data_IF_649972200939
#
_entry.id   IF_649972200939
#
_cell.length_a   1.000
_cell.length_b   1.000
_cell.length_c   1.000
_cell.angle_alpha   90.00
_cell.angle_beta   90.00
_cell.angle_gamma   90.00
#
_symmetry.space_group_name_H-M   'P 1'
#
loop_
_entity.id
_entity.type
_entity.pdbx_description
1 polymer ?
#
# COMPACT_ATOMS: atom_id res chain seq x y z
N UNK A 1 -18.22 14.05 -7.26
CA UNK A 1 -18.24 13.86 -8.51
C UNK A 1 -17.43 14.00 -9.64
N UNK A 2 -17.40 15.10 -9.11
CA UNK A 2 -16.49 15.64 -10.43
C UNK A 2 -14.91 15.51 -9.98
N UNK A 3 -14.28 15.26 -8.79
CA UNK A 3 -12.71 15.22 -8.77
C UNK A 3 -12.79 13.77 -8.99
N UNK A 4 -13.64 12.81 -8.74
CA UNK A 4 -13.57 11.25 -8.61
C UNK A 4 -13.29 11.03 -10.27
N UNK A 5 -13.83 12.15 -11.25
CA UNK A 5 -13.95 11.69 -12.79
C UNK A 5 -12.74 12.18 -13.37
N UNK A 6 -12.29 13.26 -13.17
CA UNK A 6 -11.27 14.35 -13.55
C UNK A 6 -9.59 13.98 -12.86
N UNK A 7 -9.54 13.13 -12.14
CA UNK A 7 -8.56 12.61 -11.20
C UNK A 7 -7.09 12.40 -12.42
N UNK A 8 -5.94 12.82 -12.33
CA UNK A 8 -5.03 12.05 -12.57
C UNK A 8 -4.22 10.85 -12.64
N UNK A 9 -4.71 10.58 -11.42
CA UNK A 9 -4.67 9.38 -10.85
C UNK A 9 -5.27 8.71 -9.77
N UNK A 10 -5.65 7.80 -9.91
CA UNK A 10 -6.57 6.73 -8.16
C UNK A 10 -5.43 6.18 -7.73
N UNK A 11 -5.17 6.21 -6.35
CA UNK A 11 -4.34 5.58 -5.73
C UNK A 11 -5.48 4.38 -4.88
N UNK A 12 -5.23 3.05 -4.88
CA UNK A 12 -6.12 2.56 -3.69
C UNK A 12 -5.65 1.98 -2.57
N UNK A 13 -5.86 2.15 -1.75
CA UNK A 13 -5.08 1.33 0.20
C UNK A 13 -6.34 0.29 0.59
N UNK A 14 -5.94 -0.67 0.29
CA UNK A 14 -6.96 -1.77 0.61
C UNK A 14 -6.62 -2.62 2.03
N UNK A 15 -7.06 -1.91 2.92
CA UNK A 15 -6.01 -2.43 4.17
C UNK A 15 -7.31 -3.53 5.30
N UNK A 16 -6.84 -4.76 5.35
CA UNK A 16 -7.24 -6.42 5.23
C UNK A 16 -6.82 -6.21 6.66
N UNK A 17 -7.66 -6.30 8.07
CA UNK A 17 -7.49 -7.11 9.25
C UNK A 17 -7.67 -8.08 9.86
N UNK A 18 -7.33 -8.88 10.77
CA UNK A 18 -7.42 -10.18 11.63
C UNK A 18 -9.36 -9.97 11.29
N UNK A 19 -9.39 -10.93 11.26
CA UNK A 19 -11.15 -11.32 11.43
C UNK A 19 -11.79 -10.73 9.87
N UNK A 20 -10.62 -10.80 9.26
CA UNK A 20 -11.69 -10.39 7.60
C UNK A 20 -12.09 -8.42 7.62
N UNK A 21 -11.81 -8.32 8.75
CA UNK A 21 -12.35 -6.23 8.53
C UNK A 21 -11.91 -6.11 7.57
N UNK A 22 -11.76 -4.88 6.39
CA UNK A 22 -11.80 -4.53 5.72
C UNK A 22 -11.77 -2.89 5.40
N UNK A 23 -10.99 -2.18 5.05
CA UNK A 23 -11.03 -0.40 5.01
C UNK A 23 -10.35 -0.58 3.45
N UNK A 24 -11.04 0.09 3.08
CA UNK A 24 -10.56 1.18 1.63
C UNK A 24 -10.09 2.74 2.32
N UNK A 25 -9.14 3.10 1.64
CA UNK A 25 -8.90 4.37 1.17
C UNK A 25 -8.49 4.72 0.14
N UNK A 26 -9.55 5.85 -1.15
CA UNK A 26 -9.17 5.65 -2.17
C UNK A 26 -8.47 7.11 -2.51
N UNK A 27 -7.52 7.16 -3.50
CA UNK A 27 -6.91 8.63 -3.08
C UNK A 27 -7.48 9.27 -4.59
N UNK A 28 -8.21 10.20 -4.83
CA UNK A 28 -7.92 10.59 -6.32
C UNK A 28 -6.98 12.11 -6.42
N UNK A 29 -5.88 11.98 -7.16
CA UNK A 29 -5.01 13.11 -7.07
C UNK A 29 -5.11 13.85 -8.19
N UNK A 30 -4.76 15.07 -7.98
CA UNK A 30 -5.44 16.40 -8.56
C UNK A 30 -4.17 17.52 -8.54
N UNK A 31 -2.84 17.12 -9.22
CA UNK A 31 -1.90 17.90 -9.14
C UNK A 31 -1.16 18.63 -7.38
N UNK A 32 -1.45 19.27 -7.05
CA UNK A 32 -1.14 19.70 -5.42
C UNK A 32 -2.26 19.02 -4.82
N UNK A 33 -3.04 18.69 -5.29
CA UNK A 33 -4.27 17.95 -4.17
C UNK A 33 -4.80 17.19 -4.45
N UNK A 34 -5.16 16.24 -3.48
CA UNK A 34 -5.82 14.79 -3.42
C UNK A 34 -7.55 14.90 -2.74
N UNK A 35 -8.41 14.78 -3.06
CA UNK A 35 -9.82 13.30 -2.81
C UNK A 35 -9.20 12.34 -1.83
N UNK A 36 -9.60 12.13 -1.03
CA UNK A 36 -9.42 10.89 0.01
C UNK A 36 -11.17 10.65 0.15
N UNK A 37 -11.56 9.18 0.33
CA UNK A 37 -12.05 8.72 0.06
C UNK A 37 -12.38 7.64 0.93
N UNK A 38 -12.28 7.46 2.44
CA UNK A 38 -12.43 6.21 3.56
C UNK A 38 -13.65 5.44 3.80
N UNK A 39 -13.57 4.12 3.00
CA UNK A 39 -14.95 3.22 2.95
C UNK A 39 -14.70 2.14 4.17
N UNK A 40 -15.23 2.12 5.60
CA UNK A 40 -14.93 1.37 6.52
C UNK A 40 -16.09 -0.27 6.22
N UNK A 41 -15.84 -1.04 7.24
CA UNK A 41 -16.67 -2.37 6.70
C UNK A 41 -18.24 -2.57 6.97
N UNK A 42 -18.52 -1.32 8.20
CA UNK A 42 -19.98 -1.45 7.54
C UNK A 42 -20.29 -0.41 6.47
N UNK A 43 -19.26 0.19 5.31
CA UNK A 43 -19.62 0.81 3.98
C UNK A 43 -20.38 2.30 4.26
N UNK A 44 -19.60 3.25 5.63
CA UNK A 44 -19.56 4.11 5.71
C UNK A 44 -18.39 5.03 4.77
N UNK A 45 -19.07 6.09 4.57
CA UNK A 45 -18.09 6.76 3.55
C UNK A 45 -17.27 8.25 4.17
N UNK A 46 -16.35 8.42 4.55
CA UNK A 46 -15.99 9.51 5.01
C UNK A 46 -14.74 10.33 3.90
N UNK A 47 -15.46 11.74 3.34
CA UNK A 47 -14.41 12.43 2.85
C UNK A 47 -13.36 13.55 3.09
N UNK A 48 -12.06 13.66 2.69
CA UNK A 48 -11.05 14.57 3.05
C UNK A 48 -10.06 15.18 1.98
N UNK A 49 -10.04 16.49 1.68
CA UNK A 49 -9.34 17.03 1.37
C UNK A 49 -8.04 17.06 1.66
N UNK A 50 -6.94 16.79 0.65
CA UNK A 50 -5.49 17.42 1.06
C UNK A 50 -4.82 17.65 0.20
N UNK A 51 -3.07 17.96 0.85
CA UNK A 51 -1.98 18.45 -0.54
C UNK A 51 -1.90 16.30 -0.53
N UNK A 52 -1.62 16.51 -1.92
CA UNK A 52 -0.89 15.09 -2.21
C UNK A 52 0.20 15.18 -1.73
N UNK A 53 1.13 15.72 -1.05
CA UNK A 53 2.21 15.41 0.10
C UNK A 53 1.50 14.72 1.06
N UNK A 54 0.70 15.16 1.82
CA UNK A 54 -0.04 14.32 2.96
C UNK A 54 -0.91 13.11 2.45
N UNK A 55 -1.14 13.01 1.61
CA UNK A 55 -1.86 11.94 1.43
C UNK A 55 -1.17 10.47 1.41
N UNK A 56 0.19 10.60 1.03
CA UNK A 56 0.62 9.42 0.92
C UNK A 56 1.25 9.23 2.96
N UNK A 57 1.24 9.95 3.62
CA UNK A 57 1.09 9.90 5.52
C UNK A 57 0.30 9.28 5.54
N UNK A 58 -1.65 9.87 4.89
CA UNK A 58 -2.62 9.27 5.51
C UNK A 58 -2.88 7.52 5.00
N UNK A 59 -2.52 7.34 3.76
CA UNK A 59 -2.04 5.78 3.65
C UNK A 59 -1.60 5.19 4.29
N UNK A 60 -0.27 5.76 4.48
CA UNK A 60 0.94 4.89 5.86
C UNK A 60 0.25 4.87 6.82
N UNK A 61 -0.40 5.40 7.52
CA UNK A 61 -1.05 5.77 8.89
C UNK A 61 -2.48 4.53 8.59
N UNK A 62 -3.12 4.38 7.87
CA UNK A 62 -4.23 3.21 7.27
C UNK A 62 -3.10 2.26 7.50
N UNK A 63 -2.27 2.15 6.34
CA UNK A 63 -1.33 0.93 6.52
C UNK A 63 -0.58 0.05 7.56
N UNK A 64 0.02 1.12 8.58
CA UNK A 64 0.70 0.96 9.71
C UNK A 64 -0.31 0.68 10.86
N UNK A 65 -0.96 -0.67 10.98
CA UNK A 65 -2.53 -0.76 11.60
C UNK A 65 -2.18 -1.37 12.91
N UNK A 66 -0.81 -1.65 13.44
CA UNK A 66 -0.33 -2.01 14.71
C UNK A 66 0.40 -0.86 15.42
N UNK A 67 0.94 0.33 14.45
CA UNK A 67 1.87 1.68 14.90
C UNK A 67 3.19 1.10 15.51
N UNK A 68 3.20 0.74 14.91
CA UNK A 68 4.49 -0.17 15.07
C UNK A 68 6.03 0.28 14.29
N UNK A 69 6.95 0.46 14.76
CA UNK A 69 8.46 1.24 13.41
C UNK A 69 9.25 -0.24 13.87
N UNK A 70 9.57 -0.21 12.59
CA UNK A 70 11.20 -1.49 12.36
C UNK A 70 12.05 -0.89 11.95
N UNK A 71 13.63 -1.57 11.70
CA UNK A 71 14.26 -1.12 10.82
C UNK A 71 14.41 -1.53 9.86
N UNK A 72 15.29 -1.21 8.65
CA UNK A 72 15.23 -2.11 7.12
C UNK A 72 16.13 -3.28 7.50
N UNK A 73 15.32 -4.72 6.66
CA UNK A 73 16.41 -5.40 6.86
C UNK A 73 17.01 -5.79 5.12
N UNK A 74 17.49 -6.97 5.10
CA UNK A 74 17.99 -6.94 4.01
C UNK A 74 16.47 -7.63 3.36
N UNK A 75 16.71 -8.00 1.92
CA UNK A 75 15.70 -8.13 1.11
C UNK A 75 15.92 -9.70 0.40
N UNK A 76 14.51 -10.60 0.27
CA UNK A 76 14.81 -11.37 -0.26
C UNK A 76 13.86 -11.81 -1.44
N UNK A 77 14.32 -12.50 -2.46
CA UNK A 77 13.49 -12.63 -3.36
C UNK A 77 12.91 -14.34 -3.58
N UNK A 78 12.05 -14.50 -3.38
CA UNK A 78 10.53 -15.79 -3.27
C UNK A 78 9.99 -15.74 -4.74
N UNK A 79 10.21 -17.02 -4.93
CA UNK A 79 8.81 -17.22 -5.88
C UNK A 79 7.52 -17.32 -4.96
N UNK A 80 6.45 -17.24 -5.76
CA UNK A 80 5.24 -17.53 -5.21
C UNK A 80 4.77 -18.63 -3.97
N UNK A 81 5.44 -20.10 -4.30
CA UNK A 81 5.41 -20.88 -3.86
C UNK A 81 6.39 -20.87 -2.69
N UNK A 82 7.23 -20.69 -2.77
CA UNK A 82 8.55 -20.06 -1.58
C UNK A 82 7.70 -19.36 -0.57
N UNK A 83 7.02 -17.99 -1.20
CA UNK A 83 6.22 -16.77 -0.21
C UNK A 83 5.08 -17.76 0.88
N UNK A 84 4.27 -18.14 -0.34
CA UNK A 84 3.27 -19.39 0.78
C UNK A 84 3.58 -20.10 2.03
N UNK A 85 5.13 -21.01 1.87
CA UNK A 85 5.19 -21.51 2.46
C UNK A 85 6.11 -20.87 3.92
N UNK A 86 6.35 -19.52 3.68
CA UNK A 86 7.26 -19.41 4.58
C UNK A 86 6.41 -18.03 5.07
N UNK A 87 5.19 -17.65 5.00
CA UNK A 87 3.98 -16.94 5.00
C UNK A 87 3.84 -17.37 6.27
N UNK A 88 3.51 -18.77 6.35
CA UNK A 88 2.31 -19.45 7.15
C UNK A 88 3.14 -19.26 8.93
N UNK A 89 4.55 -18.86 8.58
CA UNK A 89 5.16 -18.96 9.95
C UNK A 89 5.74 -17.49 10.17
N UNK A 90 6.59 -17.10 9.57
CA UNK A 90 6.54 -15.37 9.52
C UNK A 90 5.36 -14.46 9.49
N UNK A 91 4.69 -14.22 8.75
CA UNK A 91 3.59 -13.60 8.76
C UNK A 91 2.33 -14.14 9.96
N UNK A 92 2.46 -14.95 10.52
CA UNK A 92 1.29 -15.87 11.81
C UNK A 92 1.01 -14.65 12.81
N UNK A 93 1.75 -13.91 12.66
CA UNK A 93 1.39 -12.75 14.24
C UNK A 93 0.98 -11.05 13.43
N UNK A 94 0.86 -11.58 12.06
CA UNK A 94 0.20 -10.32 10.91
C UNK A 94 -1.29 -9.72 11.50
N UNK A 95 -1.54 -8.09 11.74
CA UNK A 95 -2.47 -7.87 12.11
C UNK A 95 -2.93 -6.84 11.27
N UNK A 96 -2.39 -6.72 9.79
CA UNK A 96 -2.95 -5.57 8.70
C UNK A 96 -2.17 -6.04 7.47
N UNK A 97 -3.18 -6.16 6.35
CA UNK A 97 -2.24 -6.01 5.41
C UNK A 97 -2.55 -5.72 4.39
N UNK A 98 -1.71 -4.08 3.97
CA UNK A 98 -2.30 -3.18 3.49
C UNK A 98 -1.72 -3.16 1.99
N UNK A 99 -2.79 -3.52 1.07
CA UNK A 99 -1.87 -3.29 -0.32
C UNK A 99 -2.51 -2.06 -1.51
N UNK A 100 -1.45 -1.37 -1.75
CA UNK A 100 -1.75 -0.09 -2.22
C UNK A 100 -1.25 -0.26 -3.78
N UNK A 101 -2.05 0.40 -4.55
CA UNK A 101 -1.99 0.09 -6.04
C UNK A 101 -2.26 1.49 -6.37
N UNK A 102 -1.29 2.25 -7.34
CA UNK A 102 -1.75 3.52 -8.22
C UNK A 102 -1.52 2.81 -9.70
N UNK A 103 -3.30 3.99 -10.61
CA UNK A 103 -3.21 3.81 -11.39
C UNK A 103 -3.54 5.32 -12.17
N UNK A 104 -3.23 5.31 -12.89
CA UNK A 104 -2.44 6.92 -13.97
C UNK A 104 -3.51 6.25 -15.21
N UNK A 105 -4.36 7.47 -15.67
CA UNK A 105 -5.01 7.36 -16.14
C UNK A 105 -4.34 7.68 -17.73
N UNK A 106 -2.92 7.90 -18.38
CA UNK A 106 -2.34 8.16 -18.88
C UNK A 106 -1.46 7.26 -19.26
N UNK A 107 -0.97 5.97 -18.34
CA UNK A 107 -0.14 4.90 -18.54
C UNK A 107 -0.78 3.81 -18.01
N UNK A 108 -0.61 2.45 -18.65
CA UNK A 108 -1.34 0.98 -18.61
C UNK A 108 -0.60 0.28 -17.94
N UNK A 109 0.21 0.70 -16.47
CA UNK A 109 1.19 0.29 -15.74
C UNK A 109 0.90 0.52 -14.52
N UNK A 110 0.14 0.02 -13.58
CA UNK A 110 0.07 -0.05 -12.15
C UNK A 110 1.10 -0.23 -11.32
N UNK A 111 1.12 0.84 -10.57
CA UNK A 111 2.50 0.44 -9.59
C UNK A 111 1.50 0.09 -8.34
N UNK A 112 2.43 -0.93 -7.62
CA UNK A 112 1.86 -1.68 -6.77
C UNK A 112 3.01 -1.86 -5.19
N UNK A 113 2.52 -1.33 -4.05
CA UNK A 113 3.22 -1.98 -2.64
C UNK A 113 2.49 -2.69 -1.98
N UNK A 114 2.30 -3.85 -1.29
CA UNK A 114 2.19 -4.14 -0.20
C UNK A 114 2.74 -4.17 0.76
N UNK A 115 1.83 -3.81 2.16
CA UNK A 115 2.50 -3.59 3.18
C UNK A 115 1.93 -4.70 4.58
N UNK A 116 2.59 -5.64 5.02
CA UNK A 116 2.30 -6.17 6.54
C UNK A 116 2.83 -5.57 7.28
N UNK A 117 1.72 -5.73 8.07
CA UNK A 117 1.72 -4.85 9.73
C UNK A 117 1.82 -6.46 10.98
N UNK A 118 2.99 -6.87 11.05
CA UNK A 118 3.07 -7.79 12.36
C UNK A 118 3.07 -6.89 13.97
N UNK A 119 3.33 -7.63 14.42
CA UNK A 119 3.14 -6.75 16.29
C UNK A 119 4.27 -6.02 16.52
N UNK A 120 5.51 -6.43 15.99
CA UNK A 120 6.46 -6.01 16.18
C UNK A 120 7.45 -5.29 15.32
N UNK A 121 6.97 -5.42 14.10
CA UNK A 121 7.38 -4.74 12.63
C UNK A 121 6.88 -4.66 11.65
N UNK A 122 7.36 -4.27 10.70
CA UNK A 122 6.54 -4.03 9.12
C UNK A 122 7.63 -4.99 8.08
N UNK A 123 6.62 -5.52 6.76
CA UNK A 123 7.06 -6.18 6.05
C UNK A 123 7.03 -5.67 4.37
N UNK A 124 7.81 -5.07 4.22
CA UNK A 124 7.07 -4.38 2.83
C UNK A 124 7.23 -6.06 1.34
N UNK A 125 6.47 -5.93 0.55
CA UNK A 125 6.68 -6.98 -0.71
C UNK A 125 6.43 -6.04 -1.90
N UNK A 126 7.10 -6.27 -2.76
CA UNK A 126 6.92 -5.34 -3.98
C UNK A 126 7.53 -7.00 -5.23
N UNK A 127 6.59 -6.82 -5.80
CA UNK A 127 6.61 -8.00 -6.58
C UNK A 127 6.90 -7.34 -8.69
N UNK A 128 7.81 -8.20 -9.12
CA UNK A 128 8.32 -8.20 -10.70
C UNK A 128 8.59 -8.99 -11.00
N UNK A 129 8.31 -9.05 -12.29
CA UNK A 129 8.18 -10.54 -13.46
C UNK A 129 9.78 -10.45 -13.99
N UNK A 130 10.09 -11.33 -13.62
CA UNK A 130 11.76 -12.05 -14.81
C UNK A 130 11.34 -13.18 -15.28
N UNK A 131 11.75 -12.86 -16.58
CA UNK A 131 11.83 -14.20 -17.65
C UNK A 131 10.06 -14.56 -17.92
N UNK A 132 9.03 -14.14 -17.59
CA UNK A 132 7.87 -14.91 -17.54
C UNK A 132 7.59 -15.30 -16.14
N UNK A 133 8.13 -14.80 -15.25
CA UNK A 133 8.02 -15.88 -13.60
C UNK A 133 7.82 -14.46 -12.78
N UNK A 134 6.82 -14.44 -12.22
CA UNK A 134 6.81 -13.55 -10.94
C UNK A 134 7.74 -13.52 -9.74
N UNK A 135 8.69 -12.69 -9.30
CA UNK A 135 9.68 -13.07 -8.48
C UNK A 135 8.38 -11.60 -7.40
N UNK A 136 8.66 -12.30 -6.19
CA UNK A 136 8.47 -11.53 -4.93
C UNK A 136 9.38 -11.05 -4.05
N UNK A 137 9.43 -9.91 -3.71
CA UNK A 137 10.56 -9.48 -3.23
C UNK A 137 9.98 -8.88 -1.81
N UNK A 138 10.49 -8.89 -0.63
CA UNK A 138 10.30 -9.49 0.50
C UNK A 138 11.18 -8.83 1.99
N UNK A 139 11.33 -7.02 2.33
CA UNK A 139 12.35 -7.05 3.55
C UNK A 139 11.44 -6.50 4.65
N UNK A 140 11.92 -6.34 5.95
CA UNK A 140 11.56 -5.83 6.52
C UNK A 140 12.01 -4.42 6.46
N UNK A 141 10.91 -3.26 6.80
CA UNK A 141 11.04 -2.23 6.40
C UNK A 141 10.91 -0.97 7.86
N UNK A 142 11.27 -0.28 7.46
CA UNK A 142 11.28 1.18 8.17
C UNK A 142 10.31 2.17 8.00
N UNK A 143 9.53 2.55 8.81
CA UNK A 143 8.23 3.39 8.27
C UNK A 143 8.91 4.33 7.53
N UNK A 144 10.20 5.18 7.49
CA UNK A 144 10.54 5.95 5.87
C UNK A 144 10.82 5.52 4.98
N UNK A 145 11.27 3.97 5.01
CA UNK A 145 11.32 3.50 3.82
C UNK A 145 9.58 2.77 3.02
N UNK A 146 8.69 2.34 3.95
CA UNK A 146 7.51 2.29 3.56
C UNK A 146 6.96 3.48 3.07
N UNK A 147 7.06 4.91 3.95
CA UNK A 147 6.16 5.63 3.38
C UNK A 147 7.00 6.00 2.02
N UNK A 148 8.41 6.19 1.58
CA UNK A 148 8.57 6.53 0.23
C UNK A 148 7.95 5.32 -0.56
N UNK A 149 8.07 4.35 -0.57
CA UNK A 149 6.99 3.12 -1.65
C UNK A 149 5.76 3.58 -1.63
N UNK A 150 5.07 3.63 -1.10
CA UNK A 150 3.56 4.48 -0.80
C UNK A 150 3.76 5.58 -1.84
N UNK A 151 4.88 6.82 -1.33
CA UNK A 151 5.03 8.09 -2.14
C UNK A 151 5.26 7.87 -3.59
N UNK A 152 5.96 6.32 -3.68
CA UNK A 152 6.63 6.61 -4.79
C UNK A 152 4.79 5.71 -5.90
N UNK A 153 3.96 5.24 -4.69
CA UNK A 153 2.78 4.73 -5.49
C UNK A 153 1.48 5.79 -5.98
N UNK A 154 1.90 7.10 -4.79
CA UNK A 154 1.06 8.41 -5.06
C UNK A 154 1.69 8.79 -6.27
N UNK A 155 2.57 9.58 -6.07
CA UNK A 155 3.08 10.16 -7.65
C UNK A 155 3.99 9.50 -8.83
N UNK A 156 3.53 8.28 -8.82
CA UNK A 156 3.78 7.24 -9.86
C UNK A 156 5.60 6.98 -9.96
N UNK A 157 6.00 6.25 -10.50
CA UNK A 157 7.55 5.81 -10.68
C UNK A 157 7.93 6.43 -12.08
N UNK A 158 8.49 8.01 -11.79
CA UNK A 158 8.90 9.04 -12.84
C UNK A 158 8.60 10.75 -12.93
N UNK A 159 7.94 10.92 -11.51
CA UNK A 159 7.87 12.35 -11.25
C UNK A 159 9.36 12.91 -10.30
#
# INVERSE_FOLDING_TARGET
>A
MALRRLSQRVVIAELTKARNEKVWLYTYVHDETALQELVDSSGSHAFSICRTVDAAEAIMELANAARVDSADGPAETLTQEQFEAKAVREFADVRGVTTVTGMSSVHDVADHFTLYTASEALFGLEASEQDGVARLHVAQVSRTTALSKVSAVVFGAGA
#
